data_IF_185289689986
#
_entry.id   IF_185289689986
#
_cell.length_a   1.000
_cell.length_b   1.000
_cell.length_c   1.000
_cell.angle_alpha   90.00
_cell.angle_beta   90.00
_cell.angle_gamma   90.00
#
_symmetry.space_group_name_H-M   'P 1'
#
loop_
_entity.id
_entity.type
_entity.pdbx_description
1 polymer ?
#
# COMPACT_ATOMS: atom_id res chain seq x y z
N UNK A 1 -18.79 -12.02 -6.61
CA UNK A 1 -18.37 -11.04 -4.74
C UNK A 1 -17.00 -11.81 -4.92
N UNK A 2 -17.01 -13.04 -4.49
CA UNK A 2 -15.66 -13.98 -3.32
C UNK A 2 -14.21 -14.43 -4.14
N UNK A 3 -14.40 -13.88 -5.34
CA UNK A 3 -13.20 -14.07 -5.66
C UNK A 3 -12.08 -13.13 -5.72
N UNK A 4 -12.10 -11.44 -6.17
CA UNK A 4 -11.81 -10.48 -6.00
C UNK A 4 -11.50 -10.25 -4.45
N UNK A 5 -11.82 -10.85 -3.26
CA UNK A 5 -11.61 -10.56 -1.62
C UNK A 5 -10.23 -11.68 -1.46
N UNK A 6 -10.68 -13.25 -2.56
CA UNK A 6 -9.99 -14.31 -1.51
C UNK A 6 -8.75 -14.25 -2.82
N UNK A 7 -8.45 -13.58 -3.73
CA UNK A 7 -6.69 -13.75 -4.32
C UNK A 7 -6.37 -12.25 -4.26
N UNK A 8 -7.47 -11.51 -3.92
CA UNK A 8 -6.11 -10.04 -3.07
C UNK A 8 -5.97 -10.38 -1.15
N UNK A 9 -6.70 -11.17 -0.53
CA UNK A 9 -6.45 -11.52 0.98
C UNK A 9 -4.68 -12.31 0.53
N UNK A 10 -5.18 -13.08 -0.32
CA UNK A 10 -4.20 -14.16 -0.64
C UNK A 10 -2.69 -13.28 -1.26
N UNK A 11 -2.52 -12.48 -1.97
CA UNK A 11 -1.81 -11.94 -2.43
C UNK A 11 -1.19 -10.79 -1.35
N UNK A 12 -1.83 -10.21 -0.81
CA UNK A 12 -1.64 -9.37 0.78
C UNK A 12 -0.76 -10.66 1.21
N UNK A 13 -1.64 -11.60 1.58
CA UNK A 13 -0.46 -12.29 2.62
C UNK A 13 0.59 -13.11 2.31
N UNK A 14 0.73 -12.82 0.46
CA UNK A 14 2.17 -13.99 0.02
C UNK A 14 3.03 -12.59 0.12
N UNK A 15 2.67 -10.97 -0.33
CA UNK A 15 3.17 -10.07 -0.28
C UNK A 15 3.50 -8.81 0.59
N UNK A 16 2.98 -8.90 1.73
CA UNK A 16 2.77 -8.42 3.00
C UNK A 16 3.62 -7.02 2.89
N UNK A 17 2.59 -5.88 2.55
CA UNK A 17 2.38 -4.48 2.56
C UNK A 17 1.74 -4.57 3.98
N UNK A 18 1.25 -5.14 4.81
CA UNK A 18 0.85 -5.31 6.02
C UNK A 18 1.74 -4.99 7.03
N UNK A 19 1.58 -4.09 8.07
CA UNK A 19 2.63 -3.05 8.87
C UNK A 19 3.75 -2.81 8.65
N UNK A 20 3.54 -2.10 6.70
CA UNK A 20 4.33 -1.02 6.48
C UNK A 20 3.82 0.47 6.44
N UNK A 21 4.78 1.27 6.45
CA UNK A 21 4.99 2.51 6.75
C UNK A 21 4.01 3.03 5.31
N UNK A 22 3.56 3.86 5.00
CA UNK A 22 3.03 4.44 3.84
C UNK A 22 4.12 5.92 4.28
N UNK A 23 4.66 5.57 3.03
CA UNK A 23 5.82 6.75 2.68
C UNK A 23 4.97 7.78 2.04
N UNK A 24 4.18 7.18 0.65
CA UNK A 24 3.46 8.64 -0.05
C UNK A 24 2.01 8.31 -0.81
N UNK A 25 1.07 8.82 -0.60
CA UNK A 25 -0.18 8.88 -0.92
C UNK A 25 0.08 9.80 -2.02
N UNK A 26 -0.83 9.55 -3.22
CA UNK A 26 -1.39 10.99 -4.36
C UNK A 26 -2.84 10.33 -5.04
N UNK A 27 -3.36 11.29 -5.25
CA UNK A 27 -4.58 10.78 -6.44
C UNK A 27 -4.07 11.31 -7.69
N UNK A 28 -4.94 10.91 -8.33
CA UNK A 28 -4.98 11.30 -9.71
C UNK A 28 -6.45 10.99 -10.41
N UNK A 29 -6.94 12.25 -11.59
CA UNK A 29 -8.37 11.65 -12.34
C UNK A 29 -7.71 11.11 -13.16
N UNK A 30 -8.24 10.26 -13.65
CA UNK A 30 -8.33 9.37 -14.56
C UNK A 30 -8.98 9.87 -15.53
N UNK A 31 -8.45 10.38 -16.47
CA UNK A 31 -9.05 11.19 -17.75
C UNK A 31 -9.06 10.31 -19.10
N UNK A 32 -10.26 9.74 -19.65
CA UNK A 32 -9.82 8.66 -20.74
C UNK A 32 -11.51 9.02 -21.21
N UNK A 33 -11.68 8.02 -22.67
CA UNK A 33 -12.94 8.02 -23.24
C UNK A 33 -14.10 7.06 -22.78
N UNK A 34 -14.11 6.97 -21.39
CA UNK A 34 -15.30 6.11 -21.04
C UNK A 34 -16.00 7.11 -20.59
N UNK A 35 -17.11 7.31 -20.58
CA UNK A 35 -18.25 8.16 -20.12
C UNK A 35 -18.21 8.38 -18.37
N UNK A 36 -17.68 7.87 -17.65
CA UNK A 36 -17.47 7.85 -16.34
C UNK A 36 -16.16 7.97 -15.80
N UNK A 37 -16.13 9.24 -15.12
CA UNK A 37 -14.43 9.90 -14.48
C UNK A 37 -14.00 8.75 -13.40
N UNK A 38 -13.12 8.38 -13.44
CA UNK A 38 -12.38 7.93 -12.23
C UNK A 38 -11.23 8.51 -11.32
N UNK A 39 -11.19 7.76 -10.28
CA UNK A 39 -9.92 8.38 -9.60
C UNK A 39 -9.35 7.33 -8.93
N UNK A 40 -7.82 7.64 -8.97
CA UNK A 40 -6.83 6.55 -8.87
C UNK A 40 -6.35 7.11 -7.37
N UNK A 41 -6.09 6.26 -6.36
CA UNK A 41 -5.51 6.67 -5.02
C UNK A 41 -4.56 5.45 -4.97
N UNK A 42 -3.42 6.12 -4.78
CA UNK A 42 -2.12 5.42 -4.73
C UNK A 42 -1.76 5.42 -3.28
N UNK A 43 -1.35 4.19 -2.62
CA UNK A 43 -0.40 4.27 -1.50
C UNK A 43 0.81 3.34 -1.60
N UNK A 44 2.00 4.28 -1.50
CA UNK A 44 3.02 3.41 -1.54
C UNK A 44 3.56 3.29 -0.18
N UNK A 45 4.08 1.99 0.28
CA UNK A 45 4.33 1.14 1.06
C UNK A 45 5.66 0.74 1.55
N UNK A 46 6.12 1.34 2.55
CA UNK A 46 7.55 0.44 2.77
C UNK A 46 7.54 -0.31 3.69
N UNK A 47 7.76 -1.94 3.19
CA UNK A 47 7.89 -2.81 4.42
C UNK A 47 9.25 -2.55 5.61
N UNK A 48 8.84 -2.67 6.62
CA UNK A 48 10.13 -2.60 7.57
C UNK A 48 10.39 -4.05 7.41
N UNK A 49 11.81 -4.00 7.19
CA UNK A 49 12.86 -4.60 7.51
C UNK A 49 13.13 -5.50 8.89
N UNK A 50 13.15 -6.58 8.79
CA UNK A 50 12.61 -6.98 10.48
C UNK A 50 14.11 -7.13 11.16
N UNK A 51 13.64 -6.20 12.41
CA UNK A 51 15.34 -5.75 12.61
C UNK A 51 15.88 -6.80 13.38
N UNK A 52 15.95 -8.00 12.78
CA UNK A 52 17.07 -8.97 12.88
C UNK A 52 17.93 -9.22 11.66
N UNK A 53 18.63 -8.62 11.10
CA UNK A 53 19.82 -9.50 10.96
C UNK A 53 20.69 -9.61 11.97
N UNK A 54 20.63 -10.89 12.18
CA UNK A 54 21.99 -11.37 12.99
C UNK A 54 23.38 -10.95 12.23
N UNK A 55 24.24 -10.36 13.53
CA UNK A 55 25.07 -10.23 12.77
C UNK A 55 26.59 -11.29 12.46
N UNK A 56 25.71 -11.47 12.34
CA UNK A 56 26.17 -13.38 10.73
C UNK A 56 25.70 -13.97 9.34
N UNK A 57 25.93 -12.66 9.01
CA UNK A 57 26.04 -12.89 7.07
C UNK A 57 26.90 -11.71 7.17
N UNK A 58 28.22 -12.42 6.76
CA UNK A 58 29.46 -11.62 6.17
C UNK A 58 28.34 -11.71 4.38
N UNK A 59 27.57 -10.30 3.96
CA UNK A 59 27.20 -10.10 2.92
C UNK A 59 28.47 -9.87 2.53
N UNK A 60 29.01 -10.36 1.11
CA UNK A 60 29.90 -9.87 0.03
C UNK A 60 29.64 -8.28 -0.23
N UNK A 61 30.31 -6.91 0.26
CA UNK A 61 29.88 -5.96 0.14
C UNK A 61 30.26 -5.87 -1.37
N UNK A 62 29.49 -5.45 -2.51
CA UNK A 62 29.57 -4.87 -3.64
C UNK A 62 31.14 -3.88 -3.31
N UNK A 63 31.75 -3.87 -4.48
CA UNK A 63 32.85 -2.61 -4.52
C UNK A 63 32.17 -1.15 -4.25
N UNK A 64 32.95 -0.28 -3.85
CA UNK A 64 32.64 0.99 -3.12
C UNK A 64 32.05 1.50 -4.82
N UNK A 65 32.65 1.26 -5.99
CA UNK A 65 32.64 2.11 -7.05
C UNK A 65 31.11 1.61 -8.00
N UNK A 66 30.21 0.66 -7.32
CA UNK A 66 29.16 0.33 -7.30
C UNK A 66 27.77 0.38 -6.69
N UNK A 67 28.26 1.07 -5.65
CA UNK A 67 27.25 1.26 -4.27
C UNK A 67 25.94 1.66 -5.17
N UNK A 68 26.03 2.90 -6.02
CA UNK A 68 24.88 3.74 -6.26
C UNK A 68 24.19 2.84 -7.50
N UNK A 69 24.90 1.67 -7.92
CA UNK A 69 24.27 0.58 -9.06
C UNK A 69 23.07 0.11 -8.04
N UNK A 70 23.68 -0.28 -7.33
CA UNK A 70 22.95 -1.43 -6.49
C UNK A 70 21.49 -1.23 -5.37
N UNK A 71 21.89 0.08 -5.21
CA UNK A 71 20.75 0.86 -3.77
C UNK A 71 19.64 1.07 -4.98
N UNK A 72 18.39 -0.11 -5.02
CA UNK A 72 17.09 0.60 -5.21
C UNK A 72 16.61 1.45 -4.35
N UNK A 73 16.27 2.32 -4.36
CA UNK A 73 15.17 3.27 -3.20
C UNK A 73 13.89 2.38 -2.80
N UNK A 74 13.40 2.35 -4.08
CA UNK A 74 12.32 1.41 -3.71
C UNK A 74 12.30 -0.16 -3.56
N UNK A 75 13.34 -0.91 -2.94
CA UNK A 75 13.69 -2.07 -2.66
C UNK A 75 12.71 -2.09 -1.42
N UNK A 76 11.96 -2.93 -1.44
CA UNK A 76 11.03 -3.43 -0.06
C UNK A 76 9.76 -2.95 -0.26
N UNK A 77 9.90 -1.63 -1.72
CA UNK A 77 8.89 -0.87 -1.56
C UNK A 77 7.47 -1.91 -1.76
N UNK A 78 5.73 -1.55 -1.97
CA UNK A 78 4.94 -1.52 -2.62
C UNK A 78 3.54 -0.93 -2.53
N UNK A 79 3.22 -1.42 -3.69
CA UNK A 79 1.83 0.24 -4.28
C UNK A 79 0.68 -0.39 -4.33
N UNK A 80 -0.01 -0.33 -3.33
CA UNK A 80 -1.31 -0.32 -3.45
C UNK A 80 -2.27 0.50 -4.44
N UNK A 81 -2.89 0.31 -5.31
CA UNK A 81 -3.46 1.01 -6.05
C UNK A 81 -5.01 0.79 -6.22
N UNK A 82 -6.07 1.89 -6.25
CA UNK A 82 -7.58 1.64 -5.80
C UNK A 82 -7.89 2.37 -6.89
N UNK A 83 -9.07 2.15 -7.65
CA UNK A 83 -9.70 3.00 -8.50
C UNK A 83 -11.45 2.70 -8.17
N UNK A 84 -11.77 4.26 -7.69
CA UNK A 84 -13.19 4.95 -7.65
C UNK A 84 -14.04 5.21 -8.72
N UNK A 85 -15.02 5.13 -8.54
CA UNK A 85 -15.95 6.08 -9.65
C UNK A 85 -15.77 7.71 -8.77
N UNK A 86 -15.87 8.17 -7.32
CA UNK A 86 -16.25 8.95 -7.22
C UNK A 86 -14.79 9.64 -6.51
N UNK A 87 -14.59 10.81 -6.64
CA UNK A 87 -13.24 11.52 -5.93
C UNK A 87 -13.75 11.24 -3.99
N UNK A 88 -12.86 11.13 -3.33
CA UNK A 88 -12.69 10.59 -2.14
C UNK A 88 -11.85 11.30 -1.01
N UNK A 89 -12.18 12.07 -0.38
CA UNK A 89 -11.28 12.76 0.73
C UNK A 89 -10.62 12.00 1.47
N UNK A 90 -9.36 11.79 1.44
CA UNK A 90 -8.47 11.00 2.44
C UNK A 90 -7.73 11.56 3.01
N UNK A 91 -7.90 11.48 4.45
CA UNK A 91 -6.52 12.55 5.37
C UNK A 91 -5.42 12.24 5.55
N UNK A 92 -4.86 13.12 6.14
CA UNK A 92 -3.10 12.91 6.14
C UNK A 92 -2.71 11.67 6.32
N UNK A 93 -2.18 10.71 6.28
CA UNK A 93 -1.84 9.36 6.37
C UNK A 93 -0.19 8.41 5.94
N UNK A 94 0.39 10.13 5.38
CA UNK A 94 1.68 9.59 5.31
C UNK A 94 2.27 9.72 6.46
N UNK A 95 3.50 8.48 7.03
CA UNK A 95 3.90 8.57 7.79
C UNK A 95 3.37 7.53 8.99
N UNK A 96 2.14 6.91 8.64
CA UNK A 96 1.34 6.21 8.97
C UNK A 96 1.86 4.81 9.58
N UNK A 97 1.68 3.62 10.22
CA UNK A 97 1.74 2.15 9.55
C UNK A 97 0.41 1.46 9.25
N UNK A 98 0.60 0.94 8.05
CA UNK A 98 -0.87 0.23 7.26
C UNK A 98 -0.81 -1.11 8.58
N UNK A 99 -2.14 -1.00 9.68
CA UNK A 99 -2.82 -2.30 9.86
C UNK A 99 -4.11 -2.65 9.76
N UNK A 100 -4.92 -1.87 8.83
CA UNK A 100 -6.03 -3.39 8.31
C UNK A 100 -6.43 -3.06 7.23
N UNK A 101 -6.62 -4.03 6.31
CA UNK A 101 -7.33 -4.07 4.79
C UNK A 101 -8.51 -4.93 4.98
N UNK A 102 -9.59 -4.38 4.56
CA UNK A 102 -10.62 -5.03 4.29
C UNK A 102 -11.69 -4.82 3.15
N UNK A 103 -12.57 -5.53 2.90
CA UNK A 103 -13.26 -5.36 1.32
C UNK A 103 -14.72 -6.12 1.39
N UNK A 104 -15.60 -4.94 1.73
CA UNK A 104 -16.54 -5.13 1.74
C UNK A 104 -17.88 -5.03 0.35
N UNK A 105 -19.02 -4.91 0.41
CA UNK A 105 -19.86 -4.50 -0.39
C UNK A 105 -20.30 -3.67 -0.01
N UNK A 106 -20.36 -2.45 -1.12
CA UNK A 106 -20.83 -1.22 -0.86
C UNK A 106 -22.62 -1.06 -0.52
N UNK A 107 -23.12 0.24 -0.35
CA UNK A 107 -24.63 0.00 0.68
C UNK A 107 -25.69 -0.20 -0.56
N UNK A 108 -25.17 -0.18 -1.95
CA UNK A 108 -25.97 -0.46 -3.08
C UNK A 108 -25.92 -1.71 -3.53
N UNK A 109 -25.04 -2.70 -2.67
CA UNK A 109 -24.58 -4.03 -3.40
C UNK A 109 -24.07 -4.05 -4.89
N UNK A 110 -23.64 -3.34 -5.50
CA UNK A 110 -23.18 -3.50 -6.95
C UNK A 110 -22.03 -3.24 -7.34
N UNK A 111 -21.33 -2.54 -6.02
CA UNK A 111 -19.97 -2.38 -5.85
C UNK A 111 -19.18 -2.64 -4.87
N UNK A 112 -17.62 -2.81 -4.47
CA UNK A 112 -16.62 -3.08 -3.52
C UNK A 112 -16.62 -1.86 -2.61
N UNK A 113 -16.42 -1.70 -1.56
CA UNK A 113 -15.85 -1.00 -0.77
C UNK A 113 -14.47 -1.57 -0.22
N UNK A 114 -13.83 -0.64 0.18
CA UNK A 114 -12.31 -0.62 0.73
C UNK A 114 -12.30 0.37 2.03
N UNK A 115 -11.84 -0.61 3.05
CA UNK A 115 -11.66 -0.03 4.16
C UNK A 115 -10.23 -0.41 4.34
N UNK A 116 -9.34 1.15 4.77
CA UNK A 116 -8.05 0.81 5.17
C UNK A 116 -7.81 1.50 6.60
N UNK A 117 -6.97 1.09 7.60
CA UNK A 117 -6.81 1.63 8.95
C UNK A 117 -5.04 1.56 8.55
N UNK A 118 -4.97 3.05 9.37
CA UNK A 118 -3.61 3.41 9.78
C UNK A 118 -3.51 3.85 10.78
N UNK A 119 -2.54 3.12 11.48
CA UNK A 119 -1.61 3.85 13.13
C UNK A 119 -0.62 4.43 13.39
N UNK A 120 -0.46 5.45 13.73
CA UNK A 120 0.68 5.75 13.98
C UNK A 120 1.87 5.21 14.66
N UNK A 121 3.28 5.51 14.12
CA UNK A 121 4.48 4.73 13.94
C UNK A 121 4.67 4.12 15.12
N UNK A 122 5.39 3.18 15.50
CA UNK A 122 5.17 1.94 16.89
C UNK A 122 4.49 1.93 17.95
N UNK A 123 3.50 1.55 18.63
CA UNK A 123 2.93 1.89 19.88
C UNK A 123 4.10 1.54 20.93
N UNK A 124 4.53 2.38 21.12
CA UNK A 124 6.18 1.86 21.76
C UNK A 124 5.56 1.57 23.54
N UNK A 125 4.34 0.95 23.33
CA UNK A 125 4.26 0.64 24.90
C UNK A 125 3.69 -0.95 25.08
N UNK A 126 3.69 -2.02 24.11
CA UNK A 126 3.68 -3.32 24.26
C UNK A 126 2.24 -3.81 24.07
N UNK A 127 1.01 -2.78 24.70
CA UNK A 127 -0.65 -3.28 24.67
C UNK A 127 -0.70 -3.36 22.92
N UNK A 128 -1.43 -4.53 22.77
CA UNK A 128 -2.19 -4.78 21.75
C UNK A 128 -2.74 -3.49 20.96
N UNK A 129 -2.33 -3.12 19.93
CA UNK A 129 -3.19 -1.73 19.23
C UNK A 129 -4.44 -2.33 19.27
N UNK A 130 -5.46 -1.77 19.77
CA UNK A 130 -7.66 -2.06 19.36
C UNK A 130 -7.37 -1.96 18.26
N UNK A 131 -7.91 -2.61 17.66
CA UNK A 131 -7.83 -2.64 15.92
C UNK A 131 -8.84 -1.50 15.46
N UNK A 132 -9.46 -1.16 15.83
CA UNK A 132 -10.58 0.13 15.93
C UNK A 132 -9.67 1.31 15.97
N UNK A 133 -8.89 1.29 16.66
CA UNK A 133 -7.70 2.87 16.90
C UNK A 133 -7.30 3.19 15.80
N UNK A 134 -7.19 3.91 14.98
CA UNK A 134 -6.30 4.23 13.91
C UNK A 134 -7.74 5.24 13.12
N UNK A 135 -6.54 6.61 11.89
CA UNK A 135 -6.94 6.84 11.08
C UNK A 135 -8.00 6.23 10.13
N UNK A 136 -8.63 6.11 9.86
CA UNK A 136 -9.58 5.08 9.00
C UNK A 136 -10.28 5.83 7.54
N UNK A 137 -9.75 5.07 6.40
CA UNK A 137 -9.75 5.14 4.88
C UNK A 137 -10.60 4.90 4.32
N UNK A 138 -12.28 5.13 4.13
CA UNK A 138 -12.93 4.28 3.49
C UNK A 138 -13.14 4.51 2.20
N UNK A 139 -13.14 3.81 1.23
CA UNK A 139 -13.57 4.22 -0.41
C UNK A 139 -14.50 2.96 -1.42
N UNK A 140 -15.70 4.17 -1.30
CA UNK A 140 -16.70 3.51 -1.87
C UNK A 140 -17.31 4.62 -2.87
N UNK A 141 -17.48 4.24 -4.27
CA UNK A 141 -17.69 2.84 -4.74
C UNK A 141 -16.25 2.28 -5.69
N UNK A 142 -16.13 1.51 -5.32
CA UNK A 142 -14.70 0.88 -5.68
C UNK A 142 -14.88 -0.02 -7.02
N UNK A 143 -13.48 0.68 -7.93
CA UNK A 143 -14.02 -0.25 -9.16
C UNK A 143 -13.17 -1.53 -9.36
N UNK A 144 -12.04 -0.63 -8.89
CA UNK A 144 -10.26 -2.18 -8.77
C UNK A 144 -10.02 -1.66 -7.82
N UNK A 145 -8.90 -2.82 -7.39
CA UNK A 145 -7.84 -3.08 -6.29
C UNK A 145 -6.60 -3.55 -6.88
N UNK A 146 -5.37 -2.99 -6.68
CA UNK A 146 -4.11 -3.95 -7.36
C UNK A 146 -2.99 -3.53 -6.55
N UNK A 147 -2.07 -4.22 -6.19
CA UNK A 147 -1.20 -4.57 -5.41
C UNK A 147 -0.10 -4.87 -5.94
N UNK A 148 0.98 -4.20 -6.15
CA UNK A 148 2.25 -3.71 -7.31
C UNK A 148 3.69 -4.01 -6.40
N UNK A 149 4.37 -4.74 -6.48
CA UNK A 149 5.79 -4.87 -5.93
C UNK A 149 6.32 -3.74 -6.61
N UNK A 150 7.54 -3.45 -6.42
CA UNK A 150 8.61 -2.87 -6.99
C UNK A 150 9.24 -2.97 -7.92
N UNK A 151 9.29 -4.14 -8.29
CA UNK A 151 9.68 -5.18 -9.72
C UNK A 151 8.64 -5.19 -10.59
N UNK A 152 7.42 -4.53 -10.06
CA UNK A 152 6.39 -4.66 -11.32
C UNK A 152 6.54 -3.64 -12.58
N UNK A 153 6.34 -4.06 -13.83
CA UNK A 153 6.40 -3.29 -15.17
C UNK A 153 6.02 -1.96 -14.63
N UNK A 154 4.38 -2.30 -14.67
CA UNK A 154 2.88 -1.16 -13.91
C UNK A 154 3.44 0.05 -12.96
N UNK A 155 4.83 -0.93 -11.99
CA UNK A 155 5.14 0.23 -10.93
C UNK A 155 5.34 1.54 -11.12
N UNK A 156 5.00 2.50 -10.52
CA UNK A 156 5.66 3.82 -11.09
C UNK A 156 6.67 4.27 -10.55
N UNK A 157 8.04 4.01 -10.89
CA UNK A 157 9.07 4.45 -10.94
C UNK A 157 9.91 5.95 -10.06
N UNK A 158 9.96 6.09 -9.40
CA UNK A 158 10.32 7.70 -9.56
C UNK A 158 11.25 8.13 -10.67
N UNK A 159 11.18 9.33 -11.53
CA UNK A 159 12.13 10.00 -12.04
C UNK A 159 13.27 9.86 -11.67
N UNK A 160 14.40 9.84 -12.07
CA UNK A 160 16.08 10.28 -11.69
C UNK A 160 15.89 11.57 -11.91
N UNK A 161 16.28 12.19 -10.50
CA UNK A 161 16.23 13.71 -10.82
C UNK A 161 17.55 14.07 -11.23
#
# INVERSE_FOLDING_TARGET
MARLTCTFFSRLSKGSCFHSLCLLFWCKKIEGNRQEAMWEFNFKFKKQSPRFKSKCCKVLQPPIQYEEVHTNPDQDCCLLQITTFNFIFVPIVMGMTFTLFTINVSTDMRHHRVRLVFQDAPVRNGKKPRLEQGVQVVLDPVHSVRLLDWWHPQYPFSPKA
#
